data_IF_967901588235
#
_entry.id   IF_967901588235
#
_cell.length_a   1.000
_cell.length_b   1.000
_cell.length_c   1.000
_cell.angle_alpha   90.00
_cell.angle_beta   90.00
_cell.angle_gamma   90.00
#
_symmetry.space_group_name_H-M   'P 1'
#
loop_
_entity.id
_entity.type
_entity.pdbx_description
1 polymer ?
#
# COMPACT_ATOMS: atom_id res chain seq x y z
N UNK A 1 -45.38 -12.70 37.89
CA UNK A 1 -44.87 -13.12 36.70
C UNK A 1 -43.45 -11.79 35.94
N UNK A 2 -42.75 -12.54 35.73
CA UNK A 2 -41.14 -12.54 35.54
C UNK A 2 -41.76 -11.78 34.23
N UNK A 3 -41.27 -10.51 33.77
CA UNK A 3 -40.91 -9.68 32.89
C UNK A 3 -39.77 -10.22 31.94
N UNK A 4 -39.45 -11.08 31.26
CA UNK A 4 -38.77 -11.54 30.56
C UNK A 4 -38.34 -10.43 29.49
N UNK A 5 -37.44 -9.53 29.91
CA UNK A 5 -36.82 -8.79 29.30
C UNK A 5 -36.50 -9.91 27.99
N UNK A 6 -37.07 -8.95 26.95
CA UNK A 6 -36.63 -9.27 25.27
C UNK A 6 -35.44 -8.97 24.95
N UNK A 7 -34.27 -9.54 24.98
CA UNK A 7 -33.15 -8.91 24.49
C UNK A 7 -33.42 -8.90 22.90
N UNK A 8 -32.85 -7.71 22.39
CA UNK A 8 -32.88 -7.61 21.47
C UNK A 8 -31.26 -7.94 20.58
N UNK A 9 -31.20 -7.60 19.23
CA UNK A 9 -29.94 -7.77 18.34
C UNK A 9 -28.95 -6.44 18.80
N UNK A 10 -29.61 -5.42 18.68
CA UNK A 10 -29.64 -4.10 19.32
C UNK A 10 -28.91 -3.68 20.39
N UNK A 11 -29.46 -4.65 21.63
CA UNK A 11 -28.87 -4.69 23.03
C UNK A 11 -27.80 -5.08 23.00
N UNK A 12 -27.37 -5.90 22.27
CA UNK A 12 -26.35 -7.11 21.98
C UNK A 12 -25.20 -5.87 21.33
N UNK A 13 -25.43 -5.31 20.84
CA UNK A 13 -24.62 -3.49 20.41
C UNK A 13 -24.62 -3.71 18.71
N UNK A 14 -25.44 -4.69 17.89
CA UNK A 14 -25.15 -5.14 16.27
C UNK A 14 -26.28 -4.20 16.17
N UNK A 15 -26.19 -2.74 15.45
CA UNK A 15 -27.19 -2.44 14.59
C UNK A 15 -27.10 -2.60 13.06
N UNK A 16 -28.18 -3.65 12.77
CA UNK A 16 -28.14 -3.83 11.22
C UNK A 16 -29.00 -3.31 10.87
N UNK A 17 -29.89 -2.14 10.58
CA UNK A 17 -29.97 -0.80 10.00
C UNK A 17 -29.67 0.16 10.07
N UNK A 18 -28.31 0.28 10.66
CA UNK A 18 -27.18 1.27 10.19
C UNK A 18 -26.50 0.64 9.20
N UNK A 19 -25.53 -0.95 9.81
CA UNK A 19 -25.43 -1.31 8.29
C UNK A 19 -25.65 -1.23 6.86
N UNK A 20 -27.14 -1.65 7.05
CA UNK A 20 -28.21 -1.77 5.77
C UNK A 20 -27.82 0.24 5.25
N UNK A 21 -27.96 1.39 5.66
CA UNK A 21 -27.35 2.57 5.61
C UNK A 21 -25.93 3.30 5.00
N UNK A 22 -24.79 1.98 5.72
CA UNK A 22 -23.63 2.18 5.80
C UNK A 22 -23.62 1.50 3.96
N UNK A 23 -23.96 0.32 3.44
CA UNK A 23 -23.81 -0.15 2.14
C UNK A 23 -24.46 0.75 1.40
N UNK A 24 -26.07 1.17 1.98
CA UNK A 24 -26.51 1.73 0.89
C UNK A 24 -25.33 3.65 0.31
N UNK A 25 -24.64 3.99 1.44
CA UNK A 25 -24.05 5.18 1.41
C UNK A 25 -22.42 4.87 0.32
N UNK A 26 -22.09 3.63 -0.03
CA UNK A 26 -21.24 2.81 -1.05
C UNK A 26 -21.67 2.46 -2.04
N UNK A 27 -22.62 2.60 -2.23
CA UNK A 27 -23.30 1.96 -4.06
C UNK A 27 -22.66 2.45 -4.76
N UNK A 28 -22.60 3.76 -4.96
CA UNK A 28 -22.22 4.33 -6.03
C UNK A 28 -20.38 4.30 -6.32
N UNK A 29 -19.95 4.69 -5.18
CA UNK A 29 -18.66 4.40 -5.37
C UNK A 29 -18.27 3.48 -5.54
N UNK A 30 -18.38 2.05 -4.90
CA UNK A 30 -18.51 0.38 -5.15
C UNK A 30 -18.59 0.44 -6.94
N UNK A 31 -19.69 0.96 -7.32
CA UNK A 31 -20.25 1.06 -8.64
C UNK A 31 -18.94 1.83 -9.90
N UNK A 32 -18.61 2.81 -9.14
CA UNK A 32 -17.74 3.94 -10.35
C UNK A 32 -16.27 2.97 -10.46
N UNK A 33 -16.51 2.37 -9.97
CA UNK A 33 -14.91 1.36 -10.02
C UNK A 33 -15.21 0.23 -10.55
N UNK A 34 -16.22 -0.09 -11.15
CA UNK A 34 -16.48 -1.47 -12.02
C UNK A 34 -16.10 -0.88 -13.51
N UNK A 35 -15.31 -2.73 -13.81
CA UNK A 35 -14.85 -2.86 -14.84
C UNK A 35 -15.90 -3.37 -16.07
N UNK A 36 -16.10 -3.41 -17.45
CA UNK A 36 -16.63 -4.33 -18.25
C UNK A 36 -17.03 -5.53 -17.73
N UNK A 37 -16.06 -6.18 -17.17
CA UNK A 37 -15.78 -8.22 -16.48
C UNK A 37 -16.78 -7.90 -15.47
N UNK A 38 -17.50 -6.86 -14.79
CA UNK A 38 -17.99 -7.09 -13.47
C UNK A 38 -19.25 -7.75 -13.81
N UNK A 39 -20.29 -8.65 -13.52
CA UNK A 39 -21.20 -9.28 -13.27
C UNK A 39 -22.11 -8.78 -12.26
N UNK A 40 -23.20 -8.04 -12.07
CA UNK A 40 -24.11 -7.36 -11.26
C UNK A 40 -23.65 -6.21 -10.41
N UNK A 41 -23.81 -6.47 -9.03
CA UNK A 41 -23.37 -5.22 -7.87
C UNK A 41 -23.25 -5.81 -6.92
N UNK A 42 -22.94 -5.15 -5.58
CA UNK A 42 -23.05 -5.02 -4.72
C UNK A 42 -23.78 -5.51 -3.95
N UNK A 43 -24.08 -6.52 -2.74
CA UNK A 43 -25.27 -7.50 -1.84
C UNK A 43 -25.54 -8.33 -2.20
N UNK A 44 -25.04 -8.89 -3.07
CA UNK A 44 -24.91 -10.64 -3.23
C UNK A 44 -24.02 -11.42 -2.50
N UNK A 45 -24.14 -12.81 -2.56
CA UNK A 45 -23.52 -13.84 -1.73
C UNK A 45 -21.77 -13.10 -1.98
N UNK A 46 -21.45 -12.73 -3.11
CA UNK A 46 -20.35 -12.99 -3.72
C UNK A 46 -20.39 -12.17 -5.38
N UNK A 47 -19.28 -11.55 -5.43
CA UNK A 47 -18.41 -10.49 -6.05
C UNK A 47 -18.75 -11.47 -7.73
N UNK A 48 -18.99 -11.44 -8.66
CA UNK A 48 -18.90 -12.45 -10.06
C UNK A 48 -18.30 -10.93 -10.84
N UNK A 49 -16.71 -12.24 -11.92
CA UNK A 49 -16.14 -11.28 -12.40
C UNK A 49 -16.11 -12.11 -13.75
N UNK A 50 -16.32 -11.72 -14.89
CA UNK A 50 -16.32 -12.28 -16.16
C UNK A 50 -14.39 -12.99 -16.34
N UNK A 51 -14.08 -14.48 -16.49
CA UNK A 51 -13.22 -14.50 -16.81
C UNK A 51 -13.08 -14.57 -18.50
N UNK A 52 -13.83 -14.05 -19.35
CA UNK A 52 -14.13 -14.48 -20.90
C UNK A 52 -12.62 -13.73 -21.16
N UNK A 53 -11.88 -12.78 -21.11
CA UNK A 53 -10.87 -11.88 -22.13
C UNK A 53 -9.58 -12.84 -21.34
N UNK A 54 -9.67 -14.07 -20.75
CA UNK A 54 -8.60 -14.79 -20.23
C UNK A 54 -8.41 -15.30 -21.30
N UNK A 55 -9.17 -16.05 -21.78
CA UNK A 55 -9.18 -17.31 -22.69
C UNK A 55 -8.16 -16.37 -24.36
N UNK A 56 -7.76 -15.50 -24.25
CA UNK A 56 -7.02 -14.67 -25.30
C UNK A 56 -6.05 -14.47 -24.76
N UNK A 57 -5.12 -15.05 -23.45
CA UNK A 57 -3.78 -15.14 -23.00
C UNK A 57 -3.24 -16.96 -23.21
N UNK A 58 -1.89 -16.90 -23.72
CA UNK A 58 -1.87 -18.40 -23.35
C UNK A 58 -1.66 -19.39 -22.89
N UNK A 59 -1.87 -19.06 -21.39
CA UNK A 59 -1.24 -19.60 -20.06
C UNK A 59 -1.29 -18.70 -19.11
N UNK A 60 -2.81 -18.12 -18.83
CA UNK A 60 -3.59 -17.45 -17.91
C UNK A 60 -2.97 -17.75 -16.33
N UNK A 61 -1.97 -16.81 -15.18
CA UNK A 61 -1.93 -17.39 -14.12
C UNK A 61 -2.12 -16.73 -13.18
N UNK A 62 -3.45 -16.64 -12.64
CA UNK A 62 -3.87 -15.98 -11.69
C UNK A 62 -3.25 -16.08 -10.44
N UNK A 63 -2.80 -14.57 -9.91
CA UNK A 63 -1.96 -14.22 -8.49
C UNK A 63 -3.59 -13.37 -7.70
N UNK A 64 -2.73 -13.87 -6.37
CA UNK A 64 -3.35 -13.24 -5.37
C UNK A 64 -2.84 -12.61 -4.44
N UNK A 65 -3.41 -11.12 -3.70
CA UNK A 65 -2.56 -10.81 -2.54
C UNK A 65 -3.24 -10.73 -1.23
N UNK A 66 -3.01 -10.53 -0.23
CA UNK A 66 -3.59 -9.92 1.19
C UNK A 66 -2.70 -9.20 1.68
N UNK A 67 -2.88 -7.97 2.03
CA UNK A 67 -2.40 -6.80 3.28
C UNK A 67 -3.23 -6.09 4.07
N UNK A 68 -2.96 -5.41 4.95
CA UNK A 68 -3.49 -4.66 5.58
C UNK A 68 -2.80 -3.11 5.69
N UNK A 69 -3.31 -2.05 6.72
CA UNK A 69 -2.51 -0.78 6.54
C UNK A 69 -1.80 -0.81 7.67
N UNK A 70 -2.22 -2.10 8.93
CA UNK A 70 -1.48 -1.73 9.97
C UNK A 70 -1.72 -0.54 10.45
N UNK A 71 -0.59 -0.47 11.94
CA UNK A 71 -0.38 0.80 12.55
C UNK A 71 -0.96 2.26 12.44
N UNK A 72 -0.89 2.62 10.81
CA UNK A 72 -0.86 3.14 10.50
C UNK A 72 -2.44 4.44 11.24
N UNK A 73 -3.55 3.38 10.71
CA UNK A 73 -4.93 3.39 11.30
C UNK A 73 -5.04 4.15 12.86
N UNK A 74 -3.92 4.26 13.79
CA UNK A 74 -3.93 4.86 14.98
C UNK A 74 -3.85 6.00 14.76
N UNK A 75 -2.86 6.78 13.81
CA UNK A 75 -2.76 8.03 13.57
C UNK A 75 -4.09 8.74 12.59
N UNK A 76 -4.56 7.80 11.99
CA UNK A 76 -5.82 8.29 11.21
C UNK A 76 -7.15 8.68 11.90
N UNK A 77 -7.10 7.28 13.24
CA UNK A 77 -8.13 7.64 14.30
C UNK A 77 -7.58 8.80 15.39
N UNK A 78 -6.49 9.46 15.52
CA UNK A 78 -6.49 10.25 16.01
C UNK A 78 -6.79 11.53 15.14
N UNK A 79 -6.61 11.78 13.60
CA UNK A 79 -6.48 12.60 12.81
C UNK A 79 -7.92 13.07 12.72
N UNK A 80 -9.09 12.27 12.97
CA UNK A 80 -10.34 11.43 12.48
C UNK A 80 -9.64 11.86 10.54
N UNK A 81 -9.16 11.09 9.94
CA UNK A 81 -8.51 11.12 8.65
C UNK A 81 -8.66 9.96 8.45
N UNK A 82 -10.19 9.47 7.64
CA UNK A 82 -9.88 8.25 7.17
C UNK A 82 -9.90 7.64 5.55
N UNK A 83 -9.83 8.49 4.59
CA UNK A 83 -10.22 8.64 3.60
C UNK A 83 -8.90 8.16 2.78
N UNK A 84 -7.90 8.83 3.29
CA UNK A 84 -6.61 7.80 2.52
C UNK A 84 -6.04 6.82 3.40
N UNK A 85 -6.39 6.12 4.42
CA UNK A 85 -6.43 4.36 4.58
C UNK A 85 -6.88 3.46 4.24
N UNK A 86 -7.65 3.95 3.25
CA UNK A 86 -8.71 2.34 2.14
C UNK A 86 -7.53 2.95 0.76
N UNK A 87 -6.77 3.78 0.39
CA UNK A 87 -6.04 3.50 -0.64
C UNK A 87 -4.64 3.06 -0.19
N UNK A 88 -4.61 3.34 1.14
CA UNK A 88 -3.27 2.22 1.87
C UNK A 88 -2.90 0.98 1.73
N UNK A 89 -4.68 0.75 1.82
CA UNK A 89 -5.19 -0.86 1.88
C UNK A 89 -4.81 -1.27 0.40
N UNK A 90 -5.44 -0.38 -1.10
CA UNK A 90 -5.47 -1.17 -2.02
C UNK A 90 -4.40 -0.90 -2.63
N UNK A 91 -3.07 -0.24 -2.50
CA UNK A 91 -2.05 0.03 -2.67
C UNK A 91 -0.50 -1.38 -2.11
N UNK A 92 -0.98 -1.30 -0.78
CA UNK A 92 -0.22 -2.66 -0.32
C UNK A 92 -0.82 -3.67 -1.02
N UNK A 93 -1.93 -3.98 -1.63
CA UNK A 93 -2.19 -5.29 -2.09
C UNK A 93 -1.80 -5.45 -3.76
N UNK A 94 -2.22 -4.53 -4.51
CA UNK A 94 -2.00 -4.37 -6.04
C UNK A 94 -0.98 -4.30 -6.33
N UNK A 95 0.24 -3.92 -5.42
CA UNK A 95 1.41 -3.44 -6.20
C UNK A 95 2.61 -4.67 -5.80
N UNK A 96 2.05 -5.52 -4.93
CA UNK A 96 2.65 -6.79 -4.78
C UNK A 96 2.45 -8.19 -5.64
N UNK A 97 1.23 -7.74 -6.20
CA UNK A 97 0.72 -8.63 -7.43
C UNK A 97 1.53 -7.97 -8.72
N UNK A 98 1.75 -6.83 -8.71
CA UNK A 98 2.47 -6.07 -10.09
C UNK A 98 3.79 -6.81 -9.77
N UNK A 99 4.46 -6.93 -8.79
CA UNK A 99 5.85 -7.82 -8.68
C UNK A 99 5.86 -8.86 -10.02
N UNK A 100 4.77 -9.64 -9.80
CA UNK A 100 5.23 -10.07 -11.02
C UNK A 100 4.87 -9.66 -12.27
N UNK A 101 4.10 -8.30 -12.80
CA UNK A 101 3.86 -8.41 -13.99
C UNK A 101 2.41 -8.18 -14.43
N UNK A 102 1.73 -9.03 -12.74
CA UNK A 102 0.01 -9.10 -13.10
C UNK A 102 -1.02 -8.06 -13.06
N UNK A 103 -1.61 -8.09 -13.82
CA UNK A 103 -3.04 -6.99 -13.77
C UNK A 103 -3.72 -7.08 -12.99
N UNK A 104 -3.99 -6.22 -11.54
CA UNK A 104 -5.19 -6.59 -10.93
C UNK A 104 -7.08 -6.41 -11.54
N UNK A 105 -7.16 -7.61 -11.47
CA UNK A 105 -8.57 -7.83 -11.77
C UNK A 105 -9.76 -7.11 -11.27
N UNK A 106 -9.86 -8.09 -9.59
CA UNK A 106 -10.60 -7.42 -8.64
C UNK A 106 -10.20 -7.04 -7.30
N UNK A 107 -11.05 -6.29 -6.28
CA UNK A 107 -10.52 -6.14 -4.93
C UNK A 107 -11.75 -6.65 -4.46
N UNK A 108 -11.49 -7.08 -3.01
CA UNK A 108 -12.73 -7.00 -1.74
C UNK A 108 -11.50 -6.85 -0.82
N UNK A 109 -12.48 -6.37 0.31
CA UNK A 109 -12.33 -5.23 1.15
C UNK A 109 -13.10 -6.15 2.56
N UNK A 110 -12.43 -6.09 3.56
CA UNK A 110 -12.47 -6.49 4.92
C UNK A 110 -12.53 -5.51 6.11
N UNK A 111 -13.43 -4.82 6.66
CA UNK A 111 -13.64 -3.79 7.73
C UNK A 111 -14.31 -4.30 9.05
N UNK A 112 -13.13 -4.74 10.23
CA UNK A 112 -13.59 -5.22 11.58
C UNK A 112 -14.05 -3.78 11.98
N UNK A 113 -14.95 -3.63 12.72
CA UNK A 113 -14.89 -2.10 13.78
C UNK A 113 -15.37 -2.41 14.87
N UNK A 114 -15.23 -1.48 16.19
CA UNK A 114 -15.89 -1.75 17.28
C UNK A 114 -17.56 -1.13 17.15
N UNK A 115 -17.23 -0.23 16.01
CA UNK A 115 -18.94 -0.20 15.42
C UNK A 115 -19.27 0.85 14.43
N UNK A 116 -20.46 0.37 13.60
CA UNK A 116 -20.88 1.05 12.30
C UNK A 116 -21.62 2.07 12.51
N UNK A 117 -20.88 3.57 11.92
CA UNK A 117 -21.42 4.13 11.29
C UNK A 117 -20.87 4.62 10.13
N UNK A 118 -22.54 5.17 9.17
CA UNK A 118 -22.54 4.82 7.70
C UNK A 118 -21.44 6.32 7.28
N UNK A 119 -21.42 7.19 7.59
CA UNK A 119 -20.83 8.43 7.59
C UNK A 119 -19.36 7.92 8.03
N UNK A 120 -18.34 7.37 8.64
CA UNK A 120 -16.79 6.66 9.43
C UNK A 120 -17.35 5.73 7.86
N UNK A 121 -18.23 4.79 7.99
CA UNK A 121 -17.53 3.83 6.67
C UNK A 121 -17.28 4.56 5.50
N UNK A 122 -18.35 5.40 4.88
CA UNK A 122 -18.23 5.77 3.61
C UNK A 122 -16.93 6.59 3.42
N UNK A 123 -16.43 6.98 4.30
CA UNK A 123 -15.10 7.88 4.13
C UNK A 123 -13.66 6.95 3.69
N UNK A 124 -14.37 5.69 4.87
CA UNK A 124 -13.34 4.76 4.56
C UNK A 124 -13.01 4.02 3.26
N UNK A 125 -13.89 3.61 2.55
CA UNK A 125 -14.44 2.94 1.58
C UNK A 125 -14.21 3.92 0.58
N UNK A 126 -14.50 4.98 0.45
CA UNK A 126 -14.13 5.67 -0.59
C UNK A 126 -13.13 5.66 -0.61
N UNK A 127 -12.22 5.85 -0.43
CA UNK A 127 -10.55 5.94 0.09
C UNK A 127 -9.72 4.50 -0.63
N UNK A 128 -10.26 3.02 -0.49
CA UNK A 128 -10.76 1.55 -1.16
C UNK A 128 -11.26 2.34 -2.47
N UNK A 129 -12.41 2.39 -2.76
CA UNK A 129 -12.49 3.27 -3.68
C UNK A 129 -11.87 3.70 -5.17
N UNK A 130 -11.10 4.83 -4.71
CA UNK A 130 -10.27 5.58 -4.99
C UNK A 130 -8.77 4.99 -5.11
N UNK A 131 -8.58 4.03 -4.59
CA UNK A 131 -7.25 3.16 -4.41
C UNK A 131 -7.53 2.16 -5.90
N UNK A 132 -8.98 1.27 -6.27
CA UNK A 132 -9.63 0.53 -6.85
C UNK A 132 -9.21 1.18 -8.24
N UNK A 133 -9.71 2.42 -8.08
CA UNK A 133 -9.96 3.44 -9.53
C UNK A 133 -8.21 3.73 -10.13
N UNK A 134 -7.29 3.83 -9.19
CA UNK A 134 -6.12 4.56 -9.38
C UNK A 134 -5.33 3.31 -9.96
N UNK A 135 -5.56 1.79 -9.31
CA UNK A 135 -5.12 0.53 -9.81
C UNK A 135 -5.37 0.00 -11.13
N UNK A 136 -6.91 0.23 -11.09
CA UNK A 136 -8.04 -0.59 -12.96
C UNK A 136 -8.51 -1.28 -12.56
N UNK A 137 -8.57 -1.74 -10.95
CA UNK A 137 -9.64 -2.90 -10.64
C UNK A 137 -10.94 -2.54 -10.23
N UNK A 138 -11.81 -3.50 -10.36
CA UNK A 138 -12.61 -3.04 -9.77
C UNK A 138 -13.10 -3.20 -7.76
N UNK A 139 -13.84 -3.17 -7.37
CA UNK A 139 -13.85 -3.30 -6.08
C UNK A 139 -15.56 -3.84 -6.16
N UNK A 140 -15.55 -5.42 -6.06
CA UNK A 140 -16.51 -6.40 -6.29
C UNK A 140 -17.10 -6.39 -5.28
N UNK A 141 -16.72 -6.58 -3.97
CA UNK A 141 -17.55 -6.85 -2.88
C UNK A 141 -16.68 -6.64 -1.40
N UNK A 142 -16.97 -6.72 -0.37
CA UNK A 142 -16.88 -6.81 0.92
C UNK A 142 -17.18 -7.02 1.88
N UNK A 143 -16.85 -6.79 3.09
CA UNK A 143 -17.42 -7.09 4.28
C UNK A 143 -17.24 -6.29 5.26
N UNK A 144 -18.23 -5.52 6.15
CA UNK A 144 -18.42 -4.92 7.15
C UNK A 144 -18.77 -5.80 8.35
N UNK A 145 -17.30 -5.81 9.65
CA UNK A 145 -18.54 -6.36 10.95
C UNK A 145 -18.29 -6.17 12.14
N UNK A 146 -19.11 -5.69 12.92
CA UNK A 146 -19.44 -4.94 14.23
C UNK A 146 -18.47 -6.09 15.13
N UNK A 147 -18.07 -4.99 15.83
CA UNK A 147 -17.08 -6.66 17.11
C UNK A 147 -17.44 -5.78 18.68
N UNK A 148 -18.63 -5.46 19.02
CA UNK A 148 -18.53 -5.16 20.52
C UNK A 148 -18.09 -6.52 21.18
N UNK A 149 -17.52 -5.40 22.23
CA UNK A 149 -16.91 -6.31 23.29
C UNK A 149 -15.20 -6.35 23.15
N UNK A 150 -15.17 -6.84 21.62
CA UNK A 150 -13.62 -7.19 21.00
C UNK A 150 -12.76 -5.87 21.01
N UNK A 151 -13.44 -4.76 20.27
CA UNK A 151 -12.74 -3.74 20.00
C UNK A 151 -13.55 -2.94 20.50
N UNK A 152 -12.96 -1.17 20.68
CA UNK A 152 -13.28 -0.13 21.21
C UNK A 152 -14.37 0.68 20.18
N UNK A 153 -15.22 1.06 20.43
CA UNK A 153 -16.33 1.87 19.38
C UNK A 153 -15.69 2.15 18.10
N UNK A 154 -14.63 3.19 18.27
CA UNK A 154 -13.65 3.72 17.50
C UNK A 154 -12.73 3.21 16.60
N UNK A 155 -12.28 1.73 17.20
CA UNK A 155 -11.70 1.18 16.51
C UNK A 155 -11.93 0.02 15.44
N UNK A 156 -10.82 0.12 14.43
CA UNK A 156 -11.39 -0.47 13.53
C UNK A 156 -9.97 -1.24 12.63
N UNK A 157 -10.62 -2.13 11.95
CA UNK A 157 -8.80 -2.37 11.24
C UNK A 157 -9.26 -2.68 9.59
N UNK A 158 -8.58 -2.77 8.82
CA UNK A 158 -8.49 -2.83 7.17
C UNK A 158 -7.64 -4.54 6.71
N UNK A 159 -8.56 -5.18 6.09
CA UNK A 159 -7.67 -6.15 5.07
C UNK A 159 -8.09 -6.33 4.11
N UNK A 160 -7.67 -6.03 3.04
CA UNK A 160 -7.25 -5.95 1.41
C UNK A 160 -7.30 -7.77 0.93
N UNK A 161 -7.58 -7.85 -0.11
CA UNK A 161 -7.57 -8.91 -1.14
C UNK A 161 -7.72 -8.50 -2.56
N UNK A 162 -6.66 -9.09 -3.17
CA UNK A 162 -6.56 -8.82 -4.46
C UNK A 162 -6.74 -9.98 -5.92
N UNK A 163 -7.39 -9.65 -6.98
CA UNK A 163 -6.96 -11.13 -7.60
C UNK A 163 -6.42 -10.25 -8.99
N UNK A 164 -5.15 -11.12 -9.45
CA UNK A 164 -4.80 -10.19 -10.37
C UNK A 164 -4.52 -11.65 -11.82
N UNK A 165 -3.93 -11.17 -12.58
CA UNK A 165 -3.61 -12.01 -14.19
C UNK A 165 -2.70 -11.64 -14.42
N UNK A 166 -1.57 -13.15 -15.08
CA UNK A 166 -0.28 -12.56 -15.95
C UNK A 166 -0.51 -13.33 -16.91
N UNK A 167 -0.22 -13.44 -18.20
CA UNK A 167 0.22 -14.34 -19.17
C UNK A 167 1.34 -15.05 -18.84
N UNK A 168 1.80 -16.71 -18.35
CA UNK A 168 3.07 -17.14 -18.20
C UNK A 168 4.80 -16.65 -19.09
N UNK A 169 4.46 -16.48 -20.23
CA UNK A 169 5.31 -15.83 -20.99
C UNK A 169 5.62 -14.80 -20.64
N UNK A 170 5.00 -13.87 -19.89
CA UNK A 170 4.80 -12.02 -19.61
C UNK A 170 5.13 -12.23 -18.09
N UNK A 171 5.25 -13.26 -17.51
CA UNK A 171 5.80 -13.34 -16.20
C UNK A 171 7.25 -12.58 -15.91
N UNK A 172 7.00 -11.53 -14.65
CA UNK A 172 8.90 -11.36 -14.56
C UNK A 172 9.19 -12.33 -13.46
N UNK A 173 10.30 -12.78 -13.15
CA UNK A 173 10.91 -13.54 -12.78
C UNK A 173 12.05 -13.16 -12.32
N UNK A 174 12.65 -13.43 -11.10
CA UNK A 174 13.95 -12.98 -10.05
C UNK A 174 15.11 -13.82 -10.97
N UNK A 175 15.04 -15.08 -11.40
CA UNK A 175 16.15 -15.85 -12.51
C UNK A 175 16.32 -15.39 -13.26
N UNK A 176 16.12 -13.94 -13.60
CA UNK A 176 16.66 -13.30 -15.01
C UNK A 176 17.23 -12.21 -14.87
N UNK A 177 17.95 -12.28 -13.32
CA UNK A 177 18.28 -11.12 -12.94
C UNK A 177 19.91 -11.48 -12.95
N UNK A 178 20.94 -10.64 -13.27
CA UNK A 178 22.47 -11.25 -13.91
C UNK A 178 22.93 -10.27 -12.74
N UNK A 179 24.63 -10.59 -12.47
CA UNK A 179 25.39 -9.31 -12.40
C UNK A 179 25.81 -8.79 -13.46
N UNK A 180 25.88 -7.21 -13.14
CA UNK A 180 25.98 -5.47 -14.24
C UNK A 180 24.18 -4.94 -14.37
N UNK A 181 23.21 -5.78 -13.87
CA UNK A 181 21.96 -4.79 -14.41
C UNK A 181 21.98 -4.10 -13.13
N UNK A 182 21.26 -3.30 -13.26
CA UNK A 182 20.94 -1.57 -13.33
C UNK A 182 19.14 -1.71 -12.06
N UNK A 183 19.73 -1.26 -11.11
CA UNK A 183 18.55 -1.01 -10.63
C UNK A 183 17.62 0.28 -10.44
N UNK A 184 16.61 0.74 -11.16
CA UNK A 184 15.79 1.68 -10.91
C UNK A 184 14.91 1.97 -10.02
N UNK A 185 14.46 2.80 -9.61
CA UNK A 185 13.37 3.12 -8.23
C UNK A 185 12.91 4.30 -8.82
N UNK A 186 11.39 4.01 -8.59
CA UNK A 186 10.09 5.17 -8.37
C UNK A 186 9.82 5.47 -6.80
N UNK A 187 9.54 6.78 -7.00
CA UNK A 187 9.52 7.56 -5.95
C UNK A 187 8.41 7.19 -5.03
N UNK A 188 8.62 6.83 -3.62
CA UNK A 188 7.37 7.20 -3.03
C UNK A 188 6.81 8.34 -2.55
N UNK A 189 5.03 8.35 -1.98
CA UNK A 189 4.88 9.76 -1.46
C UNK A 189 5.77 9.86 -0.45
N UNK A 190 6.03 9.69 0.75
CA UNK A 190 6.25 9.82 2.31
C UNK A 190 6.66 7.89 2.63
N UNK A 191 6.32 8.08 4.00
CA UNK A 191 6.59 6.87 4.93
C UNK A 191 5.64 5.67 3.53
N UNK A 192 4.68 5.63 2.88
CA UNK A 192 3.55 4.43 2.65
C UNK A 192 2.51 4.35 3.89
N UNK A 193 3.08 2.78 4.23
CA UNK A 193 1.67 2.33 5.31
C UNK A 193 3.13 1.21 6.31
N UNK A 194 4.08 1.52 6.07
CA UNK A 194 5.38 0.80 6.78
C UNK A 194 6.19 1.62 7.53
N UNK A 195 6.41 0.75 9.19
CA UNK A 195 7.38 1.46 9.79
C UNK A 195 6.30 2.25 11.12
N UNK A 196 5.29 1.84 10.73
CA UNK A 196 4.44 2.80 11.68
C UNK A 196 4.32 2.52 13.48
N UNK A 197 4.83 1.49 13.58
CA UNK A 197 5.05 1.04 15.07
C UNK A 197 5.76 2.21 15.48
N UNK A 198 7.28 2.42 15.33
CA UNK A 198 8.36 3.58 15.20
C UNK A 198 7.63 4.85 15.28
N UNK A 199 6.90 5.49 13.79
CA UNK A 199 6.10 6.47 13.78
C UNK A 199 5.10 7.13 14.83
N UNK A 200 5.06 6.09 15.33
CA UNK A 200 3.84 6.56 16.51
C UNK A 200 4.78 6.64 18.23
N UNK A 201 5.62 6.04 18.10
CA UNK A 201 6.61 6.41 18.97
C UNK A 201 6.97 7.69 19.03
N UNK A 202 7.82 7.70 17.90
CA UNK A 202 8.29 9.46 17.98
C UNK A 202 7.63 10.21 17.73
N UNK A 203 6.27 10.16 17.38
CA UNK A 203 5.30 11.36 17.57
C UNK A 203 4.70 11.50 18.45
N UNK A 204 4.65 10.53 19.46
CA UNK A 204 4.15 10.50 20.93
C UNK A 204 2.40 10.02 20.84
N UNK A 205 2.00 9.14 19.78
CA UNK A 205 0.59 9.14 19.71
C UNK A 205 0.39 7.52 20.58
N UNK A 206 1.54 6.84 21.07
CA UNK A 206 1.27 5.84 21.41
C UNK A 206 0.32 5.36 23.02
N UNK A 207 -0.74 4.72 22.99
CA UNK A 207 -1.50 4.56 24.02
C UNK A 207 -2.56 6.21 23.82
N UNK A 208 -2.49 6.73 23.36
CA UNK A 208 -3.81 8.18 23.00
C UNK A 208 -4.77 7.14 22.38
N UNK A 209 -5.84 7.75 23.15
CA UNK A 209 -7.23 7.31 22.96
C UNK A 209 -8.17 7.76 21.74
N UNK A 210 -8.21 7.45 20.95
CA UNK A 210 -9.15 8.54 20.03
C UNK A 210 -10.63 8.99 20.80
N UNK A 211 -10.90 10.21 20.11
CA UNK A 211 -12.59 11.12 20.46
C UNK A 211 -11.62 11.56 22.08
N UNK A 212 -10.60 11.77 22.81
CA UNK A 212 -10.27 11.96 24.08
C UNK A 212 -9.69 13.38 23.38
N UNK A 213 -10.00 14.41 25.33
CA UNK A 213 -8.98 15.34 24.99
C UNK A 213 -7.44 15.55 24.81
N UNK A 214 -6.80 14.23 25.09
CA UNK A 214 -5.10 14.23 24.94
C UNK A 214 -5.33 14.67 23.06
N UNK A 215 -6.09 13.18 22.54
CA UNK A 215 -6.13 12.98 21.02
C UNK A 215 -6.44 15.04 20.55
N UNK A 216 -7.09 15.11 20.80
CA UNK A 216 -7.63 16.90 20.33
C UNK A 216 -6.41 17.42 19.83
N UNK A 217 -5.80 17.40 21.18
CA UNK A 217 -4.68 18.09 21.92
C UNK A 217 -3.26 17.71 20.95
N UNK A 218 -3.08 16.40 20.38
CA UNK A 218 -2.20 16.12 19.42
C UNK A 218 -2.40 16.04 18.48
N UNK A 219 -3.60 15.76 17.50
CA UNK A 219 -4.16 15.98 16.43
C UNK A 219 -3.92 17.68 16.03
N UNK A 220 -4.33 18.42 16.90
CA UNK A 220 -3.47 20.07 16.76
C UNK A 220 -2.18 20.44 16.68
N UNK A 221 -1.29 19.63 17.43
CA UNK A 221 -0.18 19.38 17.52
C UNK A 221 0.94 19.17 16.23
N UNK A 222 0.18 17.99 15.66
CA UNK A 222 0.51 17.35 14.46
C UNK A 222 0.29 18.20 13.57
N UNK A 223 -1.14 18.66 13.49
CA UNK A 223 -1.35 19.40 12.49
C UNK A 223 -0.79 21.19 12.41
N UNK A 224 0.40 21.12 12.74
CA UNK A 224 1.28 22.21 12.75
C UNK A 224 2.06 22.28 11.60
N UNK A 225 2.32 23.20 10.45
CA UNK A 225 3.53 23.70 9.80
C UNK A 225 4.77 23.53 10.72
N UNK A 226 5.41 22.52 9.72
CA UNK A 226 7.26 22.23 9.78
C UNK A 226 8.04 22.95 8.79
N UNK A 227 8.77 23.85 8.87
CA UNK A 227 9.90 24.43 8.42
C UNK A 227 10.82 22.87 7.85
N UNK A 228 10.84 22.10 8.09
CA UNK A 228 11.93 20.75 8.27
C UNK A 228 11.04 19.91 6.78
N UNK A 229 9.67 20.21 6.71
CA UNK A 229 8.67 19.65 5.73
C UNK A 229 8.11 20.38 4.74
N UNK A 230 9.53 21.43 4.38
CA UNK A 230 8.58 22.14 3.51
C UNK A 230 7.39 23.17 3.94
N UNK A 231 7.16 23.28 5.03
CA UNK A 231 5.34 23.54 5.60
C UNK A 231 4.35 23.01 5.51
N UNK A 232 4.86 21.80 5.27
CA UNK A 232 3.47 20.73 5.41
C UNK A 232 3.55 20.30 7.19
N UNK A 233 2.95 20.10 7.27
CA UNK A 233 2.29 19.17 9.03
C UNK A 233 3.07 17.75 8.91
N UNK A 234 3.22 17.55 9.94
CA UNK A 234 3.43 15.84 10.25
C UNK A 234 1.85 15.11 9.87
N UNK A 235 1.14 15.51 10.41
CA UNK A 235 -0.05 14.63 9.80
C UNK A 235 -0.29 14.62 8.40
N UNK A 236 0.07 15.77 7.53
CA UNK A 236 -0.34 15.85 6.29
C UNK A 236 1.25 14.47 5.64
N UNK A 237 2.28 14.85 5.94
CA UNK A 237 3.54 13.86 5.29
C UNK A 237 3.54 12.92 5.95
N UNK A 238 2.96 12.50 6.99
CA UNK A 238 2.09 11.23 7.56
C UNK A 238 0.76 10.26 6.79
N UNK A 239 -0.05 10.69 6.87
CA UNK A 239 -0.96 10.23 6.06
C UNK A 239 -1.20 10.62 5.11
N UNK A 240 -0.07 10.84 3.74
CA UNK A 240 -0.11 10.99 2.31
C UNK A 240 -0.36 9.39 2.15
N UNK A 241 -0.79 9.18 1.31
CA UNK A 241 -1.63 7.54 0.98
C UNK A 241 -0.71 6.91 0.27
N UNK A 242 -0.57 5.53 0.26
CA UNK A 242 0.90 4.58 -0.57
C UNK A 242 0.64 5.20 -2.14
N UNK A 243 1.84 5.08 -3.14
CA UNK A 243 1.39 5.31 -4.30
C UNK A 243 1.03 3.84 -4.94
N UNK A 244 -0.01 3.90 -5.52
CA UNK A 244 -0.18 2.90 -7.00
C UNK A 244 0.60 3.06 -8.26
N UNK A 245 1.63 1.97 -8.46
CA UNK A 245 2.19 2.11 -9.52
C UNK A 245 1.70 1.39 -10.68
N UNK A 246 0.57 0.52 -10.33
CA UNK A 246 0.22 -0.19 -11.77
C UNK A 246 -0.05 0.43 -12.76
N UNK A 247 -0.81 1.35 -13.17
CA UNK A 247 -1.15 1.73 -14.15
C UNK A 247 0.16 2.06 -15.36
N UNK A 248 0.88 2.75 -14.59
CA UNK A 248 2.13 3.27 -15.75
C UNK A 248 3.43 2.45 -15.70
N UNK A 249 3.65 1.21 -14.87
CA UNK A 249 3.84 -0.18 -14.93
C UNK A 249 3.41 -0.86 -16.03
N UNK A 250 2.39 -1.47 -15.76
CA UNK A 250 2.02 -1.97 -17.07
C UNK A 250 1.71 -1.59 -18.55
N UNK A 251 1.20 -0.35 -18.34
CA UNK A 251 1.56 0.33 -19.71
C UNK A 251 3.09 0.23 -20.53
N UNK A 252 4.15 0.31 -19.29
CA UNK A 252 5.77 0.14 -19.87
C UNK A 252 5.60 -1.05 -20.22
N UNK A 253 5.51 -2.34 -19.46
CA UNK A 253 5.31 -3.51 -19.75
C UNK A 253 4.74 -4.31 -21.37
N UNK A 254 3.30 -3.46 -21.23
CA UNK A 254 2.84 -3.48 -22.41
C UNK A 254 2.78 -2.63 -23.59
N UNK A 255 4.00 -2.22 -23.32
CA UNK A 255 4.89 -1.43 -24.67
C UNK A 255 5.96 -2.13 -24.99
N UNK A 256 6.07 -3.34 -24.28
CA UNK A 256 7.77 -4.24 -24.22
C UNK A 256 8.80 -4.16 -23.99
N UNK A 257 8.72 -3.06 -22.94
CA UNK A 257 10.13 -2.63 -22.26
C UNK A 257 10.52 -4.02 -21.73
N UNK A 258 12.22 -3.99 -21.44
CA UNK A 258 12.60 -5.31 -20.98
C UNK A 258 13.06 -5.42 -19.79
N UNK A 259 11.86 -5.20 -18.69
CA UNK A 259 12.03 -5.74 -17.21
C UNK A 259 12.63 -7.07 -17.14
N UNK A 260 13.66 -7.26 -15.84
CA UNK A 260 13.80 -9.13 -15.93
C UNK A 260 13.18 -8.68 -14.64
N UNK A 261 12.57 -8.10 -13.42
CA UNK A 261 12.01 -7.86 -12.14
C UNK A 261 11.35 -6.86 -11.18
N UNK A 262 10.99 -6.75 -10.52
CA UNK A 262 10.17 -5.92 -9.99
C UNK A 262 10.31 -6.28 -8.11
N UNK A 263 10.24 -5.19 -7.35
CA UNK A 263 10.63 -5.32 -5.89
C UNK A 263 9.15 -3.95 -5.46
N UNK A 264 8.44 -4.27 -4.82
CA UNK A 264 7.68 -3.67 -4.30
C UNK A 264 8.24 -3.59 -2.97
N UNK A 265 8.44 -2.18 -2.03
CA UNK A 265 9.17 -1.98 -0.99
C UNK A 265 8.20 -1.52 0.12
N UNK A 266 8.24 -2.60 1.03
CA UNK A 266 7.58 -2.34 1.79
C UNK A 266 7.89 -2.82 3.63
N UNK A 267 7.31 -3.35 4.44
CA UNK A 267 7.81 -3.44 5.63
C UNK A 267 9.16 -4.38 5.27
N UNK A 268 10.01 -4.47 6.13
CA UNK A 268 11.66 -4.39 5.61
C UNK A 268 12.09 -3.71 4.85
N UNK A 269 12.12 -2.39 4.31
CA UNK A 269 12.37 -1.47 3.79
C UNK A 269 12.89 -2.20 2.08
N UNK A 270 14.00 -1.01 2.06
CA UNK A 270 15.04 -1.64 0.50
C UNK A 270 15.66 -3.03 1.03
N UNK A 271 15.87 -2.87 2.07
CA UNK A 271 16.80 -4.54 2.70
C UNK A 271 16.01 -6.13 2.79
N UNK A 272 15.09 -5.45 2.74
CA UNK A 272 14.13 -6.87 2.70
C UNK A 272 13.67 -7.10 2.68
N UNK A 273 13.59 -6.54 0.98
CA UNK A 273 12.51 -6.30 -0.19
C UNK A 273 12.91 -6.31 -1.51
N UNK A 274 14.11 -5.73 -1.54
CA UNK A 274 14.53 -5.74 -2.58
C UNK A 274 15.45 -7.54 -3.10
N UNK A 275 15.91 -7.94 -2.16
CA UNK A 275 16.60 -9.44 -2.11
C UNK A 275 15.48 -10.31 -2.79
N UNK A 276 14.05 -10.17 -2.41
CA UNK A 276 13.34 -11.05 -3.11
C UNK A 276 12.56 -11.00 -4.83
N UNK A 277 13.60 -9.87 -4.76
CA UNK A 277 13.91 -9.75 -6.85
C UNK A 277 14.91 -10.20 -7.12
N UNK A 278 15.86 -10.60 -6.61
CA UNK A 278 17.46 -11.21 -6.72
C UNK A 278 17.11 -12.46 -6.88
N UNK A 279 17.86 -12.91 -8.07
CA UNK A 279 18.72 -14.50 -8.49
C UNK A 279 19.30 -14.49 -7.14
N UNK A 280 19.70 -16.56 -6.84
CA UNK A 280 20.51 -16.35 -5.76
C UNK A 280 21.78 -16.43 -5.53
N UNK A 281 22.34 -15.96 -6.75
CA UNK A 281 23.62 -15.83 -6.89
C UNK A 281 24.18 -14.23 -7.18
N UNK A 282 23.04 -13.43 -7.01
CA UNK A 282 22.98 -11.82 -6.94
C UNK A 282 23.21 -11.42 -6.14
N UNK A 283 23.64 -10.50 -5.80
CA UNK A 283 23.35 -9.28 -4.65
C UNK A 283 23.68 -7.94 -5.46
N UNK A 284 22.31 -6.80 -4.61
CA UNK A 284 22.12 -5.69 -4.83
C UNK A 284 22.86 -4.87 -4.35
N UNK A 285 23.87 -4.08 -4.43
CA UNK A 285 24.67 -2.83 -4.35
C UNK A 285 24.04 -1.71 -4.35
N UNK A 286 23.16 -1.70 -3.30
CA UNK A 286 22.09 0.19 -3.26
C UNK A 286 23.41 1.42 -3.30
N UNK A 287 23.67 2.18 -3.60
CA UNK A 287 23.79 3.48 -3.65
C UNK A 287 23.69 4.23 -2.15
N UNK A 288 24.99 4.25 -1.01
CA UNK A 288 24.24 5.33 -0.01
C UNK A 288 25.92 5.59 0.72
N UNK A 289 25.85 6.57 1.16
CA UNK A 289 27.28 7.04 1.91
C UNK A 289 26.62 7.97 3.22
N UNK A 290 26.95 6.51 4.36
CA UNK A 290 26.20 6.55 5.94
C UNK A 290 24.77 7.23 5.70
N UNK A 291 24.35 7.97 6.15
CA UNK A 291 22.51 8.62 5.81
C UNK A 291 22.27 9.26 4.88
N UNK A 292 23.20 9.28 3.80
CA UNK A 292 22.72 10.22 2.50
C UNK A 292 22.75 8.74 1.79
N UNK A 293 21.45 8.71 0.90
CA UNK A 293 20.81 7.83 -0.18
C UNK A 293 21.34 8.41 -1.51
N UNK A 294 21.72 7.72 -2.67
CA UNK A 294 21.74 8.40 -4.02
C UNK A 294 20.98 9.03 -5.05
N UNK A 295 19.44 9.19 -4.08
CA UNK A 295 18.78 9.86 -4.10
C UNK A 295 17.75 10.73 -2.65
N UNK A 296 16.64 11.75 -3.31
CA UNK A 296 16.18 12.27 -2.85
C UNK A 296 15.25 11.22 -1.71
N UNK A 297 15.48 11.40 -0.61
CA UNK A 297 14.63 10.66 0.60
C UNK A 297 13.12 12.23 0.89
N UNK A 298 12.49 11.43 0.64
CA UNK A 298 11.00 12.38 1.68
C UNK A 298 11.12 13.13 2.86
N UNK A 299 11.13 14.21 3.33
CA UNK A 299 11.84 14.85 4.67
C UNK A 299 10.82 13.98 5.67
N UNK A 300 10.06 13.61 5.80
CA UNK A 300 9.81 13.03 6.29
C UNK A 300 9.94 11.65 7.28
N UNK A 301 10.84 11.60 6.15
CA UNK A 301 11.11 9.55 6.51
C UNK A 301 12.71 10.46 7.18
N UNK A 302 13.91 11.42 6.59
CA UNK A 302 14.13 11.40 7.06
C UNK A 302 14.41 12.69 9.05
N UNK A 303 13.02 13.01 8.72
CA UNK A 303 12.63 13.48 9.78
C UNK A 303 12.86 12.67 11.68
N UNK A 304 11.30 11.66 11.19
CA UNK A 304 11.55 10.57 11.79
C UNK A 304 12.52 9.55 12.26
N UNK A 305 13.36 9.31 10.91
CA UNK A 305 14.81 8.56 11.48
C UNK A 305 15.67 9.43 12.31
N UNK A 306 15.48 10.75 12.24
CA UNK A 306 16.63 11.37 13.05
C UNK A 306 15.77 11.56 14.62
N UNK A 307 14.73 11.93 14.39
CA UNK A 307 14.09 12.13 16.37
C UNK A 307 13.90 10.61 16.52
N UNK A 308 14.57 9.29 15.98
CA UNK A 308 14.44 8.24 16.56
C UNK A 308 15.76 8.05 16.88
N UNK A 309 16.84 8.66 16.30
CA UNK A 309 18.35 8.18 16.42
C UNK A 309 18.45 7.09 15.97
N UNK A 310 18.24 6.84 14.43
CA UNK A 310 18.10 5.49 13.89
C UNK A 310 19.85 5.41 13.12
N UNK A 311 20.13 4.41 12.98
CA UNK A 311 21.46 3.87 12.78
C UNK A 311 20.74 3.76 11.09
N UNK A 312 21.99 4.15 10.80
CA UNK A 312 21.51 3.90 8.61
C UNK A 312 20.89 2.83 7.80
N UNK A 313 21.68 1.25 8.78
CA UNK A 313 20.84 0.15 8.54
C UNK A 313 19.65 0.34 8.62
N UNK A 314 19.39 0.28 10.16
CA UNK A 314 18.11 0.44 10.60
C UNK A 314 16.73 1.34 9.79
N UNK A 315 17.20 2.37 9.61
CA UNK A 315 16.39 3.21 8.82
C UNK A 315 15.95 2.77 7.60
N UNK A 316 17.24 1.66 6.44
CA UNK A 316 16.85 1.41 5.46
C UNK A 316 16.01 0.00 5.34
N UNK A 317 16.03 -1.00 6.67
CA UNK A 317 14.98 -1.82 7.45
C UNK A 317 13.46 -1.43 7.70
N UNK A 318 13.49 -0.22 8.40
CA UNK A 318 12.32 0.08 8.77
C UNK A 318 11.49 1.21 7.93
N UNK A 319 12.09 1.87 6.90
CA UNK A 319 11.39 2.38 6.06
C UNK A 319 11.82 2.73 4.26
N UNK A 320 10.60 2.46 3.28
CA UNK A 320 11.41 2.89 2.31
C UNK A 320 12.45 3.65 1.42
N UNK A 321 12.86 4.29 2.16
CA UNK A 321 13.77 5.97 2.38
C UNK A 321 13.47 6.65 0.39
N UNK A 322 12.62 6.25 0.38
CA UNK A 322 11.95 7.30 -0.52
C UNK A 322 11.75 6.51 -2.14
N UNK A 323 11.90 5.20 -1.83
CA UNK A 323 12.19 4.34 -3.08
C UNK A 323 10.69 3.86 -2.67
N UNK A 324 9.73 3.41 -3.60
CA UNK A 324 8.68 3.06 -3.45
C UNK A 324 8.20 1.28 -4.42
N UNK A 325 8.96 1.79 -5.52
CA UNK A 325 9.14 0.42 -6.17
C UNK A 325 10.51 0.36 -6.90
N UNK A 326 11.34 -0.80 -7.45
CA UNK A 326 12.24 -0.99 -7.88
C UNK A 326 11.81 -1.72 -9.26
N UNK A 327 12.51 -1.22 -9.59
CA UNK A 327 12.84 -2.18 -11.57
C UNK A 327 14.22 -2.55 -11.59
N UNK A 328 14.71 -3.65 -11.86
CA UNK A 328 15.71 -4.48 -12.22
C UNK A 328 15.76 -4.92 -13.98
N UNK A 329 16.61 -4.27 -14.40
CA UNK A 329 17.05 -4.14 -15.85
C UNK A 329 18.49 -4.95 -16.38
N UNK A 330 18.69 -4.90 -17.92
CA UNK A 330 20.36 -4.96 -18.41
C UNK A 330 20.16 -3.48 -18.52
N UNK A 331 21.81 -3.08 -18.38
CA UNK A 331 22.57 -2.23 -18.36
C UNK A 331 22.33 -1.42 -19.67
N UNK A 332 22.07 -1.97 -20.73
CA UNK A 332 21.91 -1.72 -22.29
C UNK A 332 20.46 -1.34 -22.36
N UNK A 333 19.26 -1.40 -21.39
CA UNK A 333 17.70 -1.10 -21.40
C UNK A 333 17.77 -0.10 -20.55
N UNK A 334 18.99 0.48 -19.46
CA UNK A 334 18.48 1.42 -18.83
C UNK A 334 17.89 2.92 -19.40
N UNK A 335 18.70 3.01 -20.19
CA UNK A 335 18.34 4.29 -20.97
C UNK A 335 17.01 4.33 -21.17
N UNK A 336 16.53 3.11 -22.33
CA UNK A 336 15.07 3.33 -22.92
C UNK A 336 13.97 3.19 -22.20
N UNK A 337 13.91 2.59 -21.22
CA UNK A 337 13.41 2.06 -20.21
C UNK A 337 13.15 3.41 -19.23
N UNK A 338 13.85 4.05 -18.59
CA UNK A 338 14.09 5.42 -18.46
C UNK A 338 13.05 6.50 -19.22
N UNK A 339 13.65 6.38 -19.87
CA UNK A 339 13.27 7.77 -20.99
C UNK A 339 10.87 6.96 -20.84
N UNK A 340 10.59 5.84 -21.40
CA UNK A 340 9.57 5.19 -21.65
C UNK A 340 8.91 5.47 -19.96
N UNK A 341 9.34 5.56 -18.93
CA UNK A 341 8.74 5.67 -17.90
C UNK A 341 8.70 7.12 -17.85
N UNK A 342 9.61 8.08 -18.03
CA UNK A 342 9.66 9.89 -17.86
C UNK A 342 8.14 9.84 -19.13
N UNK A 343 8.63 9.39 -19.91
CA UNK A 343 7.02 9.72 -20.82
C UNK A 343 5.68 9.30 -20.42
N UNK A 344 5.82 8.36 -19.51
CA UNK A 344 4.45 7.55 -18.58
C UNK A 344 4.45 9.00 -17.40
N UNK A 345 4.88 9.50 -17.20
CA UNK A 345 4.91 10.69 -15.96
C UNK A 345 5.82 10.09 -14.73
N UNK A 346 6.80 9.24 -14.71
CA UNK A 346 7.20 9.03 -13.91
C UNK A 346 8.55 9.55 -13.57
N UNK A 347 9.21 9.82 -12.25
CA UNK A 347 10.57 10.07 -12.29
C UNK A 347 11.33 8.99 -11.77
N UNK A 348 11.80 7.94 -12.81
CA UNK A 348 12.98 6.88 -12.40
C UNK A 348 14.46 7.62 -11.81
N UNK A 349 15.16 6.91 -10.79
CA UNK A 349 15.99 6.86 -10.72
C UNK A 349 17.02 5.88 -10.36
N UNK A 350 18.53 5.86 -10.63
CA UNK A 350 19.41 4.69 -10.17
C UNK A 350 19.36 4.82 -8.74
N UNK A 351 19.24 3.03 -8.40
CA UNK A 351 18.98 3.21 -6.84
C UNK A 351 20.61 2.37 -6.73
N UNK A 352 20.91 1.35 -7.50
CA UNK A 352 22.88 0.73 -7.69
C UNK A 352 22.14 0.06 -8.68
N UNK A 353 23.26 -1.46 -8.78
CA UNK A 353 23.22 -2.28 -9.27
C UNK A 353 23.26 -3.93 -9.15
N UNK A 354 23.44 -4.65 -9.94
CA UNK A 354 23.60 -5.96 -9.72
C UNK A 354 25.30 -6.52 -9.37
N UNK A 355 25.54 -7.22 -8.51
CA UNK A 355 26.98 -8.12 -8.73
C UNK A 355 27.10 -9.55 -8.36
N UNK A 356 27.90 -9.78 -8.84
CA UNK A 356 28.31 -11.86 -8.22
C UNK A 356 27.83 -11.75 -6.68
N UNK A 357 26.96 -12.75 -5.92
CA UNK A 357 26.79 -12.77 -4.92
C UNK A 357 26.09 -13.55 -3.87
N UNK A 358 24.95 -13.68 -3.56
CA UNK A 358 24.20 -14.52 -2.79
C UNK A 358 22.83 -14.41 -2.34
N UNK A 359 21.91 -13.37 -3.12
CA UNK A 359 20.99 -13.20 -2.91
C UNK A 359 20.65 -11.91 -1.99
N UNK A 360 21.63 -10.89 -1.60
CA UNK A 360 21.40 -10.16 -0.75
C UNK A 360 21.87 -8.67 -1.21
N UNK A 361 20.73 -7.76 -0.30
CA UNK A 361 20.99 -6.03 -0.15
C UNK A 361 22.39 -6.11 0.36
N UNK A 362 23.59 -5.59 0.28
CA UNK A 362 24.33 -4.56 0.65
C UNK A 362 24.71 -3.08 0.04
N UNK A 363 24.95 -1.98 1.18
CA UNK A 363 24.86 -0.65 0.67
C UNK A 363 26.62 -0.45 0.19
N UNK A 364 26.52 0.77 -0.66
CA UNK A 364 28.17 0.98 -1.50
C UNK A 364 29.24 1.52 -0.37
N UNK A 365 28.47 1.96 0.87
CA UNK A 365 29.80 2.31 2.15
C UNK A 365 29.98 1.12 2.79
N UNK A 366 29.73 -0.03 2.50
CA UNK A 366 30.08 -1.35 3.42
C UNK A 366 30.94 -2.21 2.68
N UNK A 367 31.08 -1.83 1.54
CA UNK A 367 32.05 -2.51 0.53
C UNK A 367 33.42 -1.97 0.74
#
# INVERSE_FOLDING_TARGET
MSDSKHVTYEDAGVDTAEGGRAVDAIKQMVKDTNRPEVIGGIGGFGGLFSAAALKDMEDPILISGTDGVGTKLVLAQIMDRHETVGQDLVAMCVNDILASGAEPLFFLDYVAIGHIEAGHMAKIIKGVADGCKLAGCALVGGEMAEHPGVMAPADYDLAGFTVGVVDRPKMLDPANVRPGDVILGLPSTGVHSNGYSLVRKVIGVDGIKPGTPEAAAKAEELSRPLEELGGASLADALLAPTRIYVKPILELLRGGAPVHTIAHITGGGITENLNRALADDVDAVVTRNGAEMGWDVPPVITYVSRQAELAPNEACKTFNMGVGLCLIVAPEDEAAVTEALVALGEKPFRVGECVEGSGKVVYSDER
#
